data_IF_718353756751
#
_entry.id   IF_718353756751
#
_cell.length_a   1.000
_cell.length_b   1.000
_cell.length_c   1.000
_cell.angle_alpha   90.00
_cell.angle_beta   90.00
_cell.angle_gamma   90.00
#
_symmetry.space_group_name_H-M   'P 1'
#
loop_
_entity.id
_entity.type
_entity.pdbx_description
1 polymer ?
#
# COMPACT_ATOMS: atom_id res chain seq x y z
N UNK A 1 1.03 16.50 3.31
CA UNK A 1 1.78 16.00 1.92
C UNK A 1 1.97 16.91 1.15
N UNK A 2 3.39 16.64 0.87
CA UNK A 2 4.23 18.56 0.81
C UNK A 2 3.91 18.55 -0.66
N UNK A 3 3.64 19.17 -1.50
CA UNK A 3 3.27 20.09 -3.11
C UNK A 3 4.52 19.82 -3.69
N UNK A 4 5.47 19.19 -2.92
CA UNK A 4 7.36 19.63 -3.53
C UNK A 4 7.21 18.24 -4.59
N UNK A 5 7.78 18.87 -5.89
CA UNK A 5 8.10 18.13 -6.91
C UNK A 5 8.71 17.27 -6.62
N UNK A 6 9.15 15.86 -6.44
CA UNK A 6 10.61 15.29 -6.63
C UNK A 6 10.93 14.52 -7.67
N UNK A 7 12.22 14.83 -8.17
CA UNK A 7 12.88 14.05 -9.46
C UNK A 7 13.95 13.26 -9.53
N UNK A 8 14.08 12.26 -9.60
CA UNK A 8 15.27 11.25 -9.50
C UNK A 8 15.78 11.38 -10.65
N UNK A 9 16.79 11.42 -10.54
CA UNK A 9 18.62 10.96 -11.53
C UNK A 9 19.09 10.91 -11.35
N UNK A 10 19.83 9.41 -12.01
CA UNK A 10 21.06 8.80 -11.90
C UNK A 10 21.39 7.94 -13.40
N UNK A 11 23.01 7.79 -13.30
CA UNK A 11 22.88 7.23 -14.57
C UNK A 11 23.23 5.71 -14.39
N UNK A 12 22.98 5.21 -13.34
CA UNK A 12 22.03 3.91 -12.66
C UNK A 12 21.19 3.70 -12.75
N UNK A 13 20.08 3.25 -13.40
CA UNK A 13 18.82 2.77 -13.22
C UNK A 13 18.44 1.92 -12.20
N UNK A 14 19.18 0.93 -11.50
CA UNK A 14 18.70 0.79 -10.21
C UNK A 14 18.90 1.58 -8.96
N UNK A 15 20.13 2.44 -8.75
CA UNK A 15 19.89 3.82 -7.93
C UNK A 15 18.84 4.52 -7.87
N UNK A 16 18.25 4.70 -9.06
CA UNK A 16 17.08 5.58 -9.58
C UNK A 16 16.20 5.23 -9.23
N UNK A 17 15.68 3.43 -9.29
CA UNK A 17 14.47 3.12 -8.84
C UNK A 17 14.63 3.10 -7.06
N UNK A 18 15.98 2.44 -6.46
CA UNK A 18 16.31 2.57 -5.04
C UNK A 18 15.65 3.81 -4.30
N UNK A 19 16.10 5.18 -4.63
CA UNK A 19 15.67 6.58 -4.67
C UNK A 19 14.07 6.34 -4.49
N UNK A 20 13.79 6.36 -5.81
CA UNK A 20 11.90 6.65 -5.97
C UNK A 20 11.18 5.56 -4.76
N UNK A 21 11.73 4.65 -4.86
CA UNK A 21 11.13 3.04 -3.88
C UNK A 21 11.14 3.69 -2.32
N UNK A 22 12.37 4.31 -1.71
CA UNK A 22 12.63 5.01 -0.73
C UNK A 22 11.65 5.71 -0.21
N UNK A 23 11.59 7.02 -1.20
CA UNK A 23 10.80 7.78 -1.36
C UNK A 23 9.64 7.25 -1.41
N UNK A 24 8.84 6.12 -2.42
CA UNK A 24 7.84 5.90 -1.75
C UNK A 24 7.02 5.74 -0.61
N UNK A 25 8.26 4.64 0.04
CA UNK A 25 8.21 4.17 0.98
C UNK A 25 7.67 4.49 2.24
N UNK A 26 8.26 5.75 2.72
CA UNK A 26 8.54 6.90 3.36
C UNK A 26 6.61 7.81 3.28
N UNK A 27 6.98 7.95 2.05
CA UNK A 27 5.34 8.64 1.64
C UNK A 27 3.92 7.87 1.97
N UNK A 28 4.39 6.70 1.68
CA UNK A 28 3.29 5.44 2.25
C UNK A 28 3.20 5.26 3.70
N UNK A 29 4.32 5.41 4.59
CA UNK A 29 4.11 5.51 6.31
C UNK A 29 3.26 6.48 6.44
N UNK A 30 3.59 7.41 5.87
CA UNK A 30 2.71 8.86 6.71
C UNK A 30 1.63 9.14 6.21
N UNK A 31 1.19 8.33 4.68
CA UNK A 31 -0.05 8.07 4.22
C UNK A 31 -1.09 6.81 4.96
N UNK A 32 -0.07 5.80 5.77
CA UNK A 32 -1.08 4.77 6.13
C UNK A 32 -1.03 5.27 7.42
N UNK A 33 -0.32 5.95 8.28
CA UNK A 33 -0.40 6.64 9.81
C UNK A 33 -1.45 7.71 9.76
N UNK A 34 -1.78 8.33 9.04
CA UNK A 34 -3.07 9.25 8.54
C UNK A 34 -4.20 8.48 8.26
N UNK A 35 -4.25 7.42 7.30
CA UNK A 35 -5.59 6.64 6.63
C UNK A 35 -5.75 5.84 8.27
N UNK A 36 -4.70 5.29 9.03
CA UNK A 36 -5.11 4.39 10.25
C UNK A 36 -5.94 5.34 11.15
N UNK A 37 -5.64 7.20 11.46
CA UNK A 37 -6.13 7.75 12.27
C UNK A 37 -7.50 8.11 11.73
N UNK A 38 -7.60 8.73 10.56
CA UNK A 38 -8.82 8.89 9.52
C UNK A 38 -9.95 7.82 10.29
N UNK A 39 -9.44 6.49 9.82
CA UNK A 39 -10.94 5.61 10.16
C UNK A 39 -10.88 4.73 11.79
N UNK A 40 -9.73 5.30 12.75
CA UNK A 40 -9.86 4.58 13.76
C UNK A 40 -10.85 4.04 14.33
N UNK A 41 -11.71 4.75 14.19
CA UNK A 41 -13.25 4.78 15.18
C UNK A 41 -13.84 3.58 13.91
N UNK A 42 -13.79 3.70 12.95
CA UNK A 42 -14.37 2.46 11.91
C UNK A 42 -13.67 0.71 12.76
N UNK A 43 -12.36 1.44 12.48
CA UNK A 43 -11.67 0.04 12.48
C UNK A 43 -11.71 -0.78 13.50
N UNK A 44 -12.14 0.27 14.93
CA UNK A 44 -12.18 -0.22 16.07
C UNK A 44 -13.31 -1.15 15.88
N UNK A 45 -14.89 -0.59 15.81
CA UNK A 45 -15.95 -1.20 15.01
C UNK A 45 -15.70 -2.07 14.80
N UNK A 46 -15.22 -2.12 13.75
CA UNK A 46 -15.38 -3.73 12.78
C UNK A 46 -14.36 -4.91 14.08
N UNK A 47 -13.64 -4.63 14.37
CA UNK A 47 -12.59 -5.37 15.51
C UNK A 47 -13.70 -5.92 16.15
N UNK A 48 -14.70 -4.82 16.77
CA UNK A 48 -15.29 -5.00 18.08
C UNK A 48 -16.60 -6.23 17.75
N UNK A 49 -17.04 -5.69 16.31
CA UNK A 49 -18.24 -6.41 15.81
C UNK A 49 -17.63 -8.00 15.17
N UNK A 50 -16.62 -7.89 14.39
CA UNK A 50 -16.30 -9.42 13.49
C UNK A 50 -15.10 -9.90 13.98
N UNK A 51 -14.34 -9.17 15.19
CA UNK A 51 -13.17 -9.66 15.66
C UNK A 51 -12.33 -10.11 14.73
N UNK A 52 -10.57 -9.97 15.33
CA UNK A 52 -9.69 -10.40 14.17
C UNK A 52 -9.40 -11.79 14.23
N UNK A 53 -10.13 -12.46 13.41
CA UNK A 53 -9.64 -14.18 13.44
C UNK A 53 -8.36 -14.13 12.63
N UNK A 54 -7.90 -15.09 12.38
CA UNK A 54 -7.08 -15.20 11.57
C UNK A 54 -5.90 -14.55 11.06
N UNK A 55 -5.52 -13.54 12.29
CA UNK A 55 -4.42 -12.32 12.38
C UNK A 55 -3.70 -12.93 12.57
N UNK A 56 -2.58 -12.48 12.23
CA UNK A 56 -0.89 -12.88 12.67
C UNK A 56 -0.48 -12.04 13.21
N UNK A 57 -0.39 -11.76 14.36
CA UNK A 57 0.28 -10.63 15.29
C UNK A 57 1.46 -11.83 15.89
N UNK A 58 2.89 -11.07 15.81
CA UNK A 58 4.18 -11.43 16.34
C UNK A 58 3.61 -12.18 17.69
N UNK A 59 3.40 -13.43 18.40
CA UNK A 59 3.69 -13.55 19.72
C UNK A 59 2.26 -14.08 20.32
N UNK A 60 1.16 -14.04 19.29
CA UNK A 60 -0.23 -14.19 19.33
C UNK A 60 -0.79 -15.61 18.83
N UNK A 61 -1.83 -16.42 19.32
CA UNK A 61 -2.00 -17.76 19.28
C UNK A 61 -2.81 -17.62 17.84
N UNK A 62 -2.71 -18.53 16.84
CA UNK A 62 -2.83 -18.73 15.85
C UNK A 62 -4.76 -19.23 15.98
N UNK A 63 -5.26 -18.82 14.93
CA UNK A 63 -6.83 -19.00 15.09
C UNK A 63 -7.78 -19.11 16.37
N UNK A 64 -7.45 -18.35 16.97
CA UNK A 64 -8.01 -17.32 18.09
C UNK A 64 -8.73 -16.27 17.19
N UNK A 65 -9.73 -15.75 17.60
CA UNK A 65 -10.55 -14.43 17.29
C UNK A 65 -10.04 -13.14 18.47
N UNK A 66 -9.61 -12.41 18.16
CA UNK A 66 -9.20 -11.21 19.05
C UNK A 66 -10.53 -9.80 19.35
N UNK A 67 -11.10 -9.80 19.78
CA UNK A 67 -11.69 -8.56 20.50
C UNK A 67 -10.93 -7.37 20.33
N UNK A 68 -11.87 -6.05 20.72
CA UNK A 68 -11.18 -4.55 20.69
C UNK A 68 -10.45 -4.40 22.54
N UNK A 69 -11.04 -5.08 23.09
CA UNK A 69 -11.15 -5.24 24.47
C UNK A 69 -9.42 -6.30 24.64
N UNK A 70 -9.09 -7.18 23.88
CA UNK A 70 -7.39 -7.73 23.56
C UNK A 70 -6.45 -6.34 23.14
N UNK A 71 -6.56 -6.13 22.44
CA UNK A 71 -6.10 -4.70 21.80
C UNK A 71 -5.88 -3.56 22.81
N UNK A 72 -7.17 -3.88 23.66
CA UNK A 72 -6.90 -2.28 24.67
C UNK A 72 -5.97 -3.22 25.81
N UNK A 73 -5.86 -4.28 26.14
CA UNK A 73 -5.07 -4.40 26.55
C UNK A 73 -4.07 -4.62 26.19
N UNK A 74 -3.51 -5.50 25.09
CA UNK A 74 -2.19 -5.01 24.48
C UNK A 74 -1.58 -4.32 24.87
N UNK A 75 -1.85 -2.60 24.68
CA UNK A 75 -1.75 -1.23 24.21
C UNK A 75 -1.89 -0.94 25.97
N UNK A 76 -2.70 -1.26 26.70
CA UNK A 76 -2.23 -0.70 28.43
C UNK A 76 -1.27 -1.58 29.18
N UNK A 77 -0.77 -2.97 28.77
CA UNK A 77 0.31 -3.02 28.77
C UNK A 77 1.87 -2.79 28.18
N UNK A 78 1.51 -2.05 27.20
CA UNK A 78 3.03 -1.61 26.69
C UNK A 78 3.19 -2.83 25.48
N UNK A 79 2.65 -3.69 24.97
CA UNK A 79 3.28 -4.71 23.86
C UNK A 79 2.94 -3.70 22.96
N UNK A 80 1.94 -2.91 22.71
CA UNK A 80 2.07 -1.86 21.68
C UNK A 80 1.94 -0.87 21.90
N UNK A 81 2.57 0.82 21.64
CA UNK A 81 2.45 1.56 21.69
C UNK A 81 1.60 2.64 21.55
N UNK A 82 0.45 2.10 20.70
CA UNK A 82 -0.97 2.25 20.01
C UNK A 82 -1.81 1.76 19.27
N UNK A 83 -2.79 2.50 18.84
CA UNK A 83 -3.84 1.22 17.75
C UNK A 83 -2.75 1.61 16.52
N UNK A 84 -2.03 2.08 16.28
CA UNK A 84 -1.28 2.38 15.18
C UNK A 84 -0.50 1.54 14.92
N UNK A 85 0.14 1.86 15.80
CA UNK A 85 1.37 0.41 16.48
C UNK A 85 1.05 -1.11 16.00
N UNK A 86 -0.12 -1.57 16.99
CA UNK A 86 -0.91 -2.30 16.84
C UNK A 86 -0.94 -2.65 14.99
N UNK A 87 -1.85 -1.86 14.81
CA UNK A 87 -2.63 -1.89 13.21
C UNK A 87 -1.15 -2.19 12.48
N UNK A 88 0.18 -1.64 12.39
CA UNK A 88 1.06 -1.70 11.60
C UNK A 88 1.90 -2.83 11.53
N UNK A 89 1.88 -3.52 12.79
CA UNK A 89 2.69 -5.00 12.87
C UNK A 89 1.39 -6.16 12.59
N UNK A 90 0.04 -5.62 12.21
CA UNK A 90 -0.70 -6.80 11.86
C UNK A 90 -0.98 -7.27 10.95
N UNK A 91 -0.34 -8.67 10.48
CA UNK A 91 0.11 -9.67 9.24
C UNK A 91 -1.16 -10.09 9.11
N UNK A 92 -1.38 -10.94 8.06
CA UNK A 92 -2.71 -12.20 6.94
C UNK A 92 -1.57 -12.68 6.61
N UNK A 93 -2.05 -14.03 6.78
CA UNK A 93 -1.68 -15.65 6.19
C UNK A 93 -2.08 -15.60 4.74
N UNK A 94 -1.89 -16.60 3.89
CA UNK A 94 -2.78 -16.58 2.45
C UNK A 94 -4.15 -16.46 2.64
N UNK A 95 -5.11 -17.08 3.42
CA UNK A 95 -6.33 -16.84 3.76
C UNK A 95 -6.34 -15.43 3.95
N UNK A 96 -6.90 -14.24 3.45
CA UNK A 96 -6.79 -12.96 4.24
C UNK A 96 -8.80 -12.78 4.49
N UNK A 97 -8.61 -12.71 5.69
CA UNK A 97 -10.21 -12.16 6.63
C UNK A 97 -10.34 -10.65 5.93
N UNK A 98 -11.68 -10.53 6.00
CA UNK A 98 -12.44 -8.65 5.61
C UNK A 98 -11.48 -7.94 6.17
N UNK A 99 -10.89 -7.80 7.73
CA UNK A 99 -10.34 -7.11 8.20
C UNK A 99 -8.89 -6.96 7.51
N UNK A 100 -8.25 -7.89 7.08
CA UNK A 100 -7.32 -8.20 6.26
C UNK A 100 -7.22 -7.53 4.93
N UNK A 101 -8.37 -7.51 3.85
CA UNK A 101 -8.57 -7.28 2.98
C UNK A 101 -8.89 -5.63 3.11
N UNK A 102 -9.49 -4.87 4.56
CA UNK A 102 -9.26 -3.79 4.54
C UNK A 102 -8.16 -3.05 4.97
N UNK A 103 -7.32 -3.58 5.54
CA UNK A 103 -5.70 -3.28 5.89
C UNK A 103 -5.14 -3.41 4.77
N UNK A 104 -4.70 -4.01 4.04
CA UNK A 104 -4.21 -3.90 2.90
C UNK A 104 -5.21 -2.60 1.80
N UNK A 105 -6.22 -2.07 2.05
CA UNK A 105 -7.02 -1.47 1.17
C UNK A 105 -6.19 0.33 1.42
N UNK A 106 -6.04 0.43 2.98
CA UNK A 106 -5.71 1.44 3.72
C UNK A 106 -3.64 1.62 3.86
N UNK A 107 -3.48 0.50 4.19
CA UNK A 107 -2.13 -0.01 3.55
C UNK A 107 -1.10 0.68 2.40
N UNK A 108 -2.26 0.19 1.44
CA UNK A 108 -1.31 0.64 0.11
C UNK A 108 -1.47 2.01 -0.41
N UNK A 109 -0.40 2.33 -0.96
CA UNK A 109 -0.12 3.75 -1.27
C UNK A 109 -0.25 3.42 -2.94
N UNK A 110 -1.46 3.80 -3.61
CA UNK A 110 -1.54 4.13 -5.23
C UNK A 110 -0.31 5.32 -5.98
N UNK A 111 0.76 4.47 -6.67
CA UNK A 111 1.23 5.34 -7.63
C UNK A 111 0.63 5.13 -8.38
N UNK A 112 0.57 6.69 -9.41
CA UNK A 112 -0.24 6.61 -10.86
C UNK A 112 1.15 7.17 -11.83
N UNK A 113 1.25 6.32 -12.85
CA UNK A 113 1.77 6.64 -13.93
C UNK A 113 0.80 6.59 -15.18
N UNK A 114 0.96 7.37 -16.10
CA UNK A 114 -0.01 7.60 -17.10
C UNK A 114 1.01 7.08 -18.73
N UNK A 115 0.15 6.02 -19.16
CA UNK A 115 0.16 5.12 -20.02
C UNK A 115 1.46 4.60 -19.71
N UNK A 116 1.86 4.28 -18.37
CA UNK A 116 2.84 3.35 -17.60
C UNK A 116 3.17 2.12 -17.88
N UNK A 117 2.39 1.46 -17.82
CA UNK A 117 2.27 -0.13 -18.27
C UNK A 117 3.12 -0.07 -19.58
N UNK A 118 2.82 1.15 -20.89
CA UNK A 118 3.48 0.49 -22.58
C UNK A 118 4.76 1.44 -22.19
N UNK A 119 4.72 2.42 -21.76
CA UNK A 119 5.82 2.73 -21.68
C UNK A 119 7.29 2.61 -20.59
N UNK A 120 6.75 3.58 -19.38
CA UNK A 120 7.38 3.28 -18.52
C UNK A 120 8.23 1.84 -18.02
N UNK A 121 7.55 1.47 -17.71
CA UNK A 121 7.64 0.16 -17.25
C UNK A 121 8.08 -0.95 -17.83
N UNK A 122 7.55 -0.88 -19.07
CA UNK A 122 8.49 -1.82 -20.04
C UNK A 122 10.12 -1.69 -20.27
N UNK A 123 10.29 -0.24 -20.23
CA UNK A 123 11.69 0.18 -20.36
C UNK A 123 12.12 -0.17 -18.35
N UNK A 124 12.22 -0.12 -17.73
CA UNK A 124 12.43 -0.02 -16.08
C UNK A 124 12.19 -1.54 -15.82
N UNK A 125 11.66 -2.60 -16.23
CA UNK A 125 10.83 -4.02 -15.95
C UNK A 125 12.11 -4.77 -15.30
N UNK A 126 13.41 -4.20 -15.98
CA UNK A 126 14.15 -5.34 -15.89
C UNK A 126 14.95 -5.42 -14.79
N UNK A 127 15.43 -3.93 -14.33
CA UNK A 127 15.86 -3.56 -12.69
C UNK A 127 14.28 -3.15 -11.79
N UNK A 128 13.29 -3.18 -12.16
CA UNK A 128 12.40 -2.46 -11.10
C UNK A 128 11.96 -3.92 -10.27
N UNK A 129 11.98 -4.93 -11.10
CA UNK A 129 11.84 -6.31 -9.94
C UNK A 129 12.84 -6.80 -9.37
N UNK A 130 14.30 -6.21 -9.50
CA UNK A 130 15.37 -6.79 -8.97
C UNK A 130 15.04 -5.46 -7.66
N UNK A 131 14.78 -4.79 -7.60
CA UNK A 131 14.91 -3.42 -6.40
C UNK A 131 13.58 -3.94 -5.31
N UNK A 132 12.69 -3.76 -6.11
CA UNK A 132 11.07 -4.33 -5.17
C UNK A 132 11.32 -5.55 -4.98
N UNK A 133 12.14 -6.50 -5.27
CA UNK A 133 12.03 -8.10 -4.60
C UNK A 133 10.87 -8.63 -4.94
N UNK A 134 10.92 -9.79 -5.51
CA UNK A 134 10.06 -10.90 -5.93
C UNK A 134 9.13 -11.10 -4.92
N UNK A 135 9.61 -11.13 -3.58
CA UNK A 135 8.25 -11.74 -2.81
C UNK A 135 8.16 -10.64 -1.85
N UNK A 136 8.45 -9.10 -2.43
CA UNK A 136 7.32 -8.58 -1.78
C UNK A 136 6.27 -7.76 -2.51
N UNK A 137 6.20 -8.72 -3.73
CA UNK A 137 4.67 -8.49 -4.35
C UNK A 137 3.45 -9.32 -4.42
N UNK A 138 2.50 -8.70 -4.25
CA UNK A 138 1.38 -9.51 -3.85
C UNK A 138 0.62 -9.82 -4.91
N UNK A 139 0.49 -8.86 -5.92
CA UNK A 139 -0.11 -9.32 -7.34
C UNK A 139 0.40 -8.45 -8.22
N UNK A 140 0.36 -9.11 -9.42
CA UNK A 140 0.59 -7.99 -11.19
C UNK A 140 -0.50 -8.09 -11.64
N UNK A 141 -1.35 -7.48 -12.55
CA UNK A 141 -2.30 -7.44 -13.30
C UNK A 141 -1.88 -6.63 -14.94
N UNK A 142 -1.74 -7.76 -16.11
CA UNK A 142 -1.23 -7.54 -16.96
C UNK A 142 -2.66 -7.69 -18.02
N UNK A 143 -2.50 -6.93 -19.30
CA UNK A 143 -3.39 -6.87 -20.08
C UNK A 143 -3.51 -6.13 -20.98
N UNK A 144 -3.30 -6.11 -22.50
CA UNK A 144 -1.69 -6.73 -22.54
C UNK A 144 -0.55 -5.98 -21.89
N UNK A 145 -0.51 -4.36 -21.50
CA UNK A 145 0.54 -4.09 -20.84
C UNK A 145 0.06 -4.08 -19.41
N UNK A 146 1.14 -3.98 -18.56
CA UNK A 146 1.02 -3.88 -16.66
C UNK A 146 0.40 -2.59 -16.70
N UNK A 147 -1.10 -3.18 -16.14
CA UNK A 147 -2.18 -2.66 -15.39
C UNK A 147 -1.61 -2.00 -14.00
N UNK A 148 -1.15 -3.04 -13.41
CA UNK A 148 -0.90 -2.90 -11.86
C UNK A 148 0.01 -4.32 -11.05
N UNK A 149 0.55 -3.27 -10.65
CA UNK A 149 2.29 -4.21 -9.95
C UNK A 149 1.52 -3.50 -8.41
N UNK A 150 1.49 -4.47 -7.83
CA UNK A 150 1.38 -4.17 -6.13
C UNK A 150 2.06 -5.13 -5.22
N UNK A 151 2.69 -4.21 -4.24
CA UNK A 151 3.42 -4.78 -3.20
C UNK A 151 2.45 -5.16 -1.51
N UNK A 152 3.66 -5.18 -0.76
CA UNK A 152 2.93 -4.90 0.48
C UNK A 152 2.17 -2.92 1.12
N UNK A 153 3.08 -2.36 0.01
CA UNK A 153 3.00 -0.94 1.08
C UNK A 153 2.96 0.06 -0.25
N UNK A 154 2.59 -0.44 -1.59
CA UNK A 154 1.85 0.95 -3.08
C UNK A 154 1.45 -0.32 -4.11
N UNK A 155 0.52 0.12 -4.36
CA UNK A 155 -0.06 -0.11 -6.38
C UNK A 155 0.65 0.81 -6.89
N UNK A 156 1.67 0.34 -7.94
CA UNK A 156 1.61 1.28 -9.42
C UNK A 156 0.88 0.80 -10.14
N UNK A 157 -0.09 1.89 -10.52
CA UNK A 157 -1.31 2.03 -11.30
C UNK A 157 -0.69 2.22 -12.74
N UNK A 158 -1.41 1.76 -13.56
CA UNK A 158 -1.22 2.69 -15.15
C UNK A 158 -2.89 3.43 -15.45
N UNK A 159 -3.16 4.73 -14.63
CA UNK A 159 -4.63 5.23 -14.68
C UNK A 159 -4.95 5.05 -15.90
N UNK A 160 -4.42 4.98 -16.87
CA UNK A 160 -4.79 4.82 -18.67
C UNK A 160 -6.30 3.93 -18.55
N UNK A 161 -5.90 3.37 -17.63
CA UNK A 161 -6.92 2.25 -17.77
C UNK A 161 -8.48 2.41 -17.39
N UNK A 162 -8.11 3.89 -16.39
CA UNK A 162 -9.07 3.53 -15.51
C UNK A 162 -9.97 5.13 -16.11
N UNK A 163 -9.58 5.96 -17.04
CA UNK A 163 -10.09 7.25 -17.43
C UNK A 163 -10.61 6.54 -18.99
N UNK A 164 -11.73 7.02 -19.71
CA UNK A 164 -12.53 7.34 -21.02
C UNK A 164 -11.32 7.08 -21.76
N UNK A 165 -11.17 6.17 -22.78
CA UNK A 165 -10.47 6.03 -23.96
C UNK A 165 -10.54 7.34 -24.73
N UNK A 166 -9.08 7.56 -25.52
CA UNK A 166 -8.57 8.60 -26.29
C UNK A 166 -8.09 9.94 -25.11
N UNK A 167 -8.34 9.77 -23.50
CA UNK A 167 -7.80 10.79 -22.83
C UNK A 167 -6.40 10.88 -22.98
N UNK A 168 -5.92 12.27 -23.49
CA UNK A 168 -4.65 12.83 -23.17
C UNK A 168 -4.49 13.22 -21.60
N UNK A 169 -3.32 12.70 -21.69
CA UNK A 169 -2.09 13.51 -20.33
C UNK A 169 -2.45 14.85 -19.95
N UNK A 170 -2.80 15.74 -21.18
CA UNK A 170 -2.87 16.74 -20.49
C UNK A 170 -4.93 16.96 -19.93
N UNK A 171 -5.49 16.28 -20.64
CA UNK A 171 -6.79 16.44 -20.29
C UNK A 171 -7.15 15.56 -18.86
N UNK A 172 -5.78 14.48 -18.46
CA UNK A 172 -6.13 14.14 -17.22
C UNK A 172 -5.73 15.01 -16.39
N UNK A 173 -4.32 15.15 -16.71
CA UNK A 173 -3.70 16.53 -15.46
C UNK A 173 -4.68 17.75 -15.19
N UNK A 174 -5.35 18.43 -15.93
CA UNK A 174 -6.77 19.85 -16.07
C UNK A 174 -7.56 19.54 -15.15
N UNK A 175 -7.88 18.01 -15.18
CA UNK A 175 -9.23 17.49 -14.23
C UNK A 175 -8.93 17.22 -12.47
N UNK A 176 -7.61 17.52 -12.47
CA UNK A 176 -7.20 17.64 -10.97
C UNK A 176 -6.37 19.01 -11.06
N UNK A 177 -5.42 19.56 -11.43
CA UNK A 177 -4.89 21.01 -11.16
C UNK A 177 -5.56 22.42 -11.68
N UNK A 178 -7.15 22.24 -11.98
CA UNK A 178 -7.65 23.31 -12.43
C UNK A 178 -7.09 24.29 -13.42
#
# INVERSE_FOLDING_TARGET
LTEEVRCFVSDDPKELLKGMFQYIKEVAAKIQQYNVSKYESLLREIINVHGLTDAEVPGLDLGKTYKMDDVNAWIQNGEFACFFDFHSKLTFGKKRSDYGKLKQCIGQVPVFGFNSGRYDINLIKADLFAVIGTDNITSVIKNPSYMCIATSDMKMLDISNYVPAGTSYAKYLSTYLG
#
